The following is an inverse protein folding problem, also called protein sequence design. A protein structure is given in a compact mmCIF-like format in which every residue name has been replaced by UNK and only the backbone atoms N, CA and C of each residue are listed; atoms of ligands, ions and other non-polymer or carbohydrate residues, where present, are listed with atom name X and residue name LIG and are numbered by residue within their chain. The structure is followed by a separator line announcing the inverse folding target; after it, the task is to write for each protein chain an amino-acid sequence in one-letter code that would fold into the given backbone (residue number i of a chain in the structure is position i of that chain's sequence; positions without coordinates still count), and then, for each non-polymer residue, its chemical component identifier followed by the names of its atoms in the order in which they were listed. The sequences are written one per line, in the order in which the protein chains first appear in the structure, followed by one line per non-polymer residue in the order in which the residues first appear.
data_IF_095051703921
#
_entry.id   IF_095051703921
#
_cell.length_a   1.000
_cell.length_b   1.000
_cell.length_c   1.000
_cell.angle_alpha   90.00
_cell.angle_beta   90.00
_cell.angle_gamma   90.00
#
_symmetry.space_group_name_H-M   'P 1'
#
loop_
_entity.id
_entity.type
_entity.pdbx_description
1 polymer ?
#
# COMPACT_ATOMS: atom_id res chain seq x y z
N UNK A 1 -79.15 68.05 -3.64
CA UNK A 1 -79.34 66.76 -2.56
C UNK A 1 -78.80 66.61 -1.69
N UNK A 2 -78.66 66.62 -0.67
CA UNK A 2 -78.88 65.84 0.58
C UNK A 2 -78.32 64.37 1.09
N UNK A 3 -77.55 64.00 1.33
CA UNK A 3 -78.04 63.59 3.00
C UNK A 3 -76.74 64.00 3.90
N UNK A 4 -77.24 63.59 5.38
CA UNK A 4 -76.94 64.23 6.41
C UNK A 4 -76.48 62.27 7.58
N UNK A 5 -76.15 63.00 8.21
CA UNK A 5 -76.00 61.79 9.30
C UNK A 5 -74.78 60.76 9.25
N UNK A 6 -74.00 60.41 10.47
CA UNK A 6 -73.82 60.59 11.68
C UNK A 6 -72.37 60.11 12.51
N UNK A 7 -71.82 61.14 13.17
CA UNK A 7 -70.58 60.32 13.54
C UNK A 7 -70.79 59.13 15.20
N UNK A 8 -70.15 58.78 15.26
CA UNK A 8 -69.46 57.65 16.26
C UNK A 8 -68.16 57.59 17.00
N UNK A 9 -67.67 58.27 18.04
CA UNK A 9 -66.24 58.28 18.04
C UNK A 9 -66.01 56.96 19.09
N UNK A 10 -64.39 57.17 18.30
CA UNK A 10 -63.77 55.81 19.51
C UNK A 10 -62.49 56.26 19.25
N UNK A 11 -61.55 56.94 19.69
CA UNK A 11 -60.81 57.06 20.70
C UNK A 11 -59.34 56.51 20.22
N UNK A 12 -58.34 57.55 19.75
CA UNK A 12 -56.49 57.52 19.70
C UNK A 12 -56.10 56.75 20.51
N UNK A 13 -55.25 55.22 19.85
CA UNK A 13 -54.14 55.02 20.41
C UNK A 13 -52.24 55.08 19.05
N UNK A 14 -51.76 56.24 18.92
CA UNK A 14 -50.58 56.10 18.31
C UNK A 14 -49.72 54.88 19.02
N UNK A 15 -49.40 54.13 17.66
CA UNK A 15 -48.28 53.18 17.54
C UNK A 15 -47.24 54.07 16.99
N UNK A 16 -46.16 54.02 17.59
CA UNK A 16 -45.01 54.81 16.49
C UNK A 16 -44.90 53.62 15.74
N UNK A 17 -44.27 54.09 14.18
CA UNK A 17 -43.97 53.08 13.60
C UNK A 17 -42.13 53.12 13.85
N UNK A 18 -41.79 51.99 14.26
CA UNK A 18 -40.33 51.62 14.28
C UNK A 18 -39.53 51.20 12.78
N UNK A 19 -39.53 52.20 12.32
CA UNK A 19 -38.53 52.17 10.97
C UNK A 19 -37.09 50.32 11.76
N UNK A 20 -37.53 49.13 11.37
CA UNK A 20 -36.73 48.19 11.81
C UNK A 20 -35.60 48.38 10.55
N UNK A 21 -34.57 48.97 11.07
CA UNK A 21 -33.28 49.13 10.58
C UNK A 21 -33.33 47.31 9.45
N UNK A 22 -33.24 47.91 8.15
CA UNK A 22 -32.82 46.21 7.41
C UNK A 22 -31.19 45.75 7.97
N UNK A 23 -31.58 44.12 8.18
CA UNK A 23 -30.62 43.70 8.28
C UNK A 23 -29.23 43.45 7.40
N UNK A 24 -27.99 43.99 8.06
CA UNK A 24 -26.47 44.24 7.60
C UNK A 24 -26.33 42.52 7.24
N UNK A 25 -26.13 42.30 5.64
CA UNK A 25 -25.84 41.71 5.38
C UNK A 25 -25.12 40.65 6.55
N UNK A 26 -25.65 39.08 6.53
CA UNK A 26 -24.98 38.99 7.06
C UNK A 26 -23.40 37.99 6.31
N UNK A 27 -22.28 38.59 6.67
CA UNK A 27 -21.07 38.41 6.53
C UNK A 27 -20.67 36.88 6.82
N UNK A 28 -20.92 36.08 5.88
CA UNK A 28 -20.25 34.65 5.66
C UNK A 28 -20.18 34.55 6.83
N UNK A 29 -20.09 33.95 7.75
CA UNK A 29 -19.30 32.91 8.34
C UNK A 29 -18.56 32.34 7.97
N UNK A 30 -16.97 32.23 7.87
CA UNK A 30 -16.43 31.48 7.73
C UNK A 30 -16.50 30.07 7.82
N UNK A 31 -16.81 29.25 6.80
CA UNK A 31 -17.32 27.75 7.27
C UNK A 31 -16.08 27.12 8.43
N UNK A 32 -16.73 26.11 9.65
CA UNK A 32 -15.72 25.50 10.20
C UNK A 32 -14.85 24.55 9.57
N UNK A 33 -13.80 24.10 10.16
CA UNK A 33 -12.91 23.58 10.07
C UNK A 33 -13.24 21.84 10.07
N UNK A 34 -13.96 21.46 9.64
CA UNK A 34 -14.07 20.01 9.55
C UNK A 34 -12.98 19.19 9.46
N UNK A 35 -12.39 18.47 10.61
CA UNK A 35 -11.53 17.41 10.96
C UNK A 35 -12.00 15.50 10.44
N UNK A 36 -11.60 15.10 9.84
CA UNK A 36 -11.74 13.73 9.29
C UNK A 36 -10.90 12.68 10.30
N UNK A 37 -12.13 11.79 10.94
CA UNK A 37 -10.89 10.63 11.09
C UNK A 37 -9.87 9.98 10.48
N UNK A 38 -10.48 9.36 9.40
CA UNK A 38 -9.53 9.19 8.13
C UNK A 38 -9.93 10.26 6.55
N UNK A 39 -9.25 10.80 6.54
CA UNK A 39 -8.77 12.04 5.82
C UNK A 39 -8.48 11.50 3.82
N UNK A 40 -7.79 9.83 3.92
CA UNK A 40 -7.59 9.42 2.94
C UNK A 40 -8.61 8.00 2.65
N UNK A 41 -8.98 7.59 1.31
CA UNK A 41 -9.48 6.30 1.58
C UNK A 41 -9.57 5.69 -0.42
N UNK A 42 -10.36 4.56 -0.36
CA UNK A 42 -10.17 4.13 -1.52
C UNK A 42 -10.62 4.80 -3.03
N UNK A 43 -9.78 5.23 -3.88
CA UNK A 43 -10.75 5.41 -5.66
C UNK A 43 -12.33 4.39 -5.42
N UNK A 44 -13.44 4.78 -5.89
CA UNK A 44 -14.29 4.27 -5.80
C UNK A 44 -15.64 4.78 -4.26
N UNK A 45 -14.98 5.04 -3.51
CA UNK A 45 -15.29 5.69 -2.23
C UNK A 45 -15.57 4.44 -1.18
N UNK A 46 -16.59 4.49 -0.60
CA UNK A 46 -17.38 3.53 0.12
C UNK A 46 -17.34 3.44 1.70
N UNK A 47 -15.91 3.90 1.95
CA UNK A 47 -15.91 3.91 3.46
C UNK A 47 -16.86 4.74 4.14
N UNK A 48 -17.04 4.26 5.69
CA UNK A 48 -17.70 5.59 6.29
C UNK A 48 -16.13 5.91 7.37
N UNK A 49 -16.48 7.66 7.05
CA UNK A 49 -16.06 8.72 7.99
C UNK A 49 -16.64 9.42 8.54
N UNK A 50 -16.06 9.76 9.96
CA UNK A 50 -16.42 10.76 11.04
C UNK A 50 -15.93 11.51 10.74
N UNK A 51 -16.72 13.45 10.46
CA UNK A 51 -16.11 14.87 10.87
C UNK A 51 -16.51 14.82 11.86
N UNK A 52 -15.45 16.21 12.79
CA UNK A 52 -15.75 16.82 13.62
C UNK A 52 -15.47 17.88 13.60
N UNK A 53 -16.23 18.76 14.14
CA UNK A 53 -15.91 20.31 14.04
C UNK A 53 -15.47 20.67 15.43
N UNK A 54 -14.94 22.10 15.30
CA UNK A 54 -14.72 22.93 17.01
C UNK A 54 -15.72 23.43 17.14
N UNK A 55 -16.74 23.37 18.08
CA UNK A 55 -17.65 24.54 18.51
C UNK A 55 -17.02 25.62 18.65
N UNK A 56 -18.16 26.83 18.18
CA UNK A 56 -17.38 28.01 18.40
C UNK A 56 -18.24 28.61 18.94
N UNK A 57 -18.31 29.86 19.99
CA UNK A 57 -19.98 30.65 20.42
C UNK A 57 -20.48 31.79 19.78
N UNK A 58 -19.86 31.80 18.19
CA UNK A 58 -21.00 31.87 17.16
C UNK A 58 -21.67 30.55 16.64
N UNK A 59 -20.96 29.74 16.52
CA UNK A 59 -21.65 28.20 15.81
C UNK A 59 -21.55 26.99 17.62
N UNK A 60 -22.68 27.44 18.42
CA UNK A 60 -22.02 26.23 19.52
C UNK A 60 -22.64 24.62 19.00
N UNK A 61 -23.25 24.69 17.81
CA UNK A 61 -24.19 23.08 17.56
C UNK A 61 -24.32 23.41 16.41
N UNK A 62 -23.15 23.57 15.09
CA UNK A 62 -23.35 23.29 14.00
C UNK A 62 -24.07 22.51 13.24
N UNK A 63 -24.15 21.00 13.99
CA UNK A 63 -25.05 20.23 13.00
C UNK A 63 -26.15 20.05 13.90
N UNK A 64 -27.30 20.76 13.23
CA UNK A 64 -28.42 20.76 14.33
C UNK A 64 -29.23 19.47 14.68
N UNK A 65 -30.02 19.46 15.85
CA UNK A 65 -31.06 18.89 16.29
C UNK A 65 -31.75 18.35 15.11
N UNK A 66 -32.34 17.18 14.50
CA UNK A 66 -33.25 16.63 14.07
C UNK A 66 -33.03 17.17 12.44
N UNK A 67 -31.80 17.97 12.05
CA UNK A 67 -31.46 17.72 10.86
C UNK A 67 -30.20 16.78 10.10
N UNK A 68 -30.78 16.28 9.34
CA UNK A 68 -29.73 15.44 7.87
C UNK A 68 -28.51 17.01 7.17
N UNK A 69 -27.52 16.83 7.74
CA UNK A 69 -26.86 17.90 7.19
C UNK A 69 -26.31 17.14 5.27
N UNK A 70 -26.62 17.98 4.81
CA UNK A 70 -26.12 17.39 3.00
C UNK A 70 -24.21 17.52 2.84
N UNK A 71 -24.12 16.14 2.37
CA UNK A 71 -22.71 16.03 2.16
C UNK A 71 -22.19 16.16 0.82
N UNK A 72 -21.34 17.03 0.43
CA UNK A 72 -20.51 17.48 -1.28
C UNK A 72 -19.27 16.83 -1.04
N UNK A 73 -18.78 16.45 -2.17
CA UNK A 73 -17.74 16.41 -2.37
C UNK A 73 -17.53 16.92 -3.89
N UNK A 74 -16.43 18.57 -3.63
CA UNK A 74 -16.28 19.27 -4.72
C UNK A 74 -14.84 19.60 -4.99
N UNK A 75 -14.72 19.57 -6.36
CA UNK A 75 -13.85 19.49 -7.04
C UNK A 75 -12.96 21.10 -6.65
N UNK A 76 -11.47 21.44 -6.48
CA UNK A 76 -11.22 22.66 -6.40
C UNK A 76 -11.41 23.00 -5.33
N UNK A 77 -12.41 23.87 -4.71
CA UNK A 77 -12.97 24.57 -3.15
C UNK A 77 -14.61 24.14 -3.02
N UNK A 78 -14.92 24.22 -1.72
CA UNK A 78 -16.18 24.26 -1.31
C UNK A 78 -16.53 25.59 -1.78
N UNK A 79 -17.85 25.60 -2.84
CA UNK A 79 -18.43 26.62 -2.98
C UNK A 79 -19.21 27.14 -1.68
N UNK A 80 -20.13 28.53 -1.25
CA UNK A 80 -20.57 28.55 -0.46
C UNK A 80 -21.66 28.12 -0.17
N UNK A 81 -22.72 27.88 -1.24
CA UNK A 81 -23.50 27.13 -1.46
C UNK A 81 -23.49 25.86 -1.96
N UNK A 82 -24.53 24.91 -1.61
CA UNK A 82 -24.31 23.39 -2.32
C UNK A 82 -24.61 23.47 -4.11
N UNK A 83 -23.56 22.11 -4.94
CA UNK A 83 -24.30 22.76 -6.21
C UNK A 83 -24.66 21.34 -6.62
N UNK A 84 -25.30 21.89 -7.71
CA UNK A 84 -26.10 20.40 -8.29
C UNK A 84 -24.90 19.40 -8.55
N UNK A 85 -24.98 18.04 -8.94
CA UNK A 85 -24.06 17.12 -8.89
C UNK A 85 -23.46 17.38 -10.32
N UNK A 86 -22.68 17.41 -10.43
CA UNK A 86 -21.71 17.15 -11.89
C UNK A 86 -20.88 16.56 -12.18
N UNK A 87 -20.75 15.85 -13.41
CA UNK A 87 -20.04 14.86 -13.92
C UNK A 87 -18.22 15.16 -13.15
N UNK A 88 -17.40 14.31 -12.98
CA UNK A 88 -15.68 13.80 -12.63
C UNK A 88 -15.62 14.19 -14.12
N UNK A 89 -14.56 15.62 -14.30
CA UNK A 89 -14.01 15.40 -15.45
C UNK A 89 -12.66 15.26 -15.18
N UNK A 90 -11.88 14.59 -16.31
CA UNK A 90 -10.74 14.53 -16.32
C UNK A 90 -9.89 14.51 -17.56
N UNK A 91 -8.78 15.16 -17.78
CA UNK A 91 -8.41 15.23 -18.94
C UNK A 91 -6.85 15.00 -18.79
N UNK A 92 -6.23 14.49 -19.71
CA UNK A 92 -4.63 14.35 -19.56
C UNK A 92 -4.08 13.53 -18.49
N UNK A 93 -4.95 13.06 -17.73
CA UNK A 93 -4.40 12.10 -16.15
C UNK A 93 -4.53 13.47 -15.10
N UNK A 94 -5.41 14.41 -14.77
CA UNK A 94 -5.83 15.04 -14.03
C UNK A 94 -7.30 15.57 -14.09
N UNK A 95 -7.66 15.56 -12.58
CA UNK A 95 -9.05 16.03 -12.44
C UNK A 95 -9.06 17.54 -12.93
N UNK A 96 -10.60 17.90 -13.37
CA UNK A 96 -10.61 18.94 -13.90
C UNK A 96 -12.02 20.16 -12.99
N UNK A 97 -13.19 19.04 -12.81
CA UNK A 97 -14.59 19.60 -12.21
C UNK A 97 -15.11 18.13 -11.75
N UNK A 98 -15.75 18.20 -11.04
CA UNK A 98 -17.00 16.97 -10.19
C UNK A 98 -17.40 18.01 -8.83
N UNK A 99 -18.62 17.29 -8.79
CA UNK A 99 -19.39 17.51 -7.72
C UNK A 99 -19.93 16.07 -7.23
N UNK A 100 -20.27 15.64 -6.10
CA UNK A 100 -20.95 14.17 -5.79
C UNK A 100 -21.09 14.96 -4.90
N UNK A 101 -22.75 14.14 -4.70
CA UNK A 101 -23.92 13.81 -3.08
C UNK A 101 -23.29 12.81 -2.11
N UNK A 102 -22.69 12.87 -0.97
CA UNK A 102 -23.54 11.88 -0.35
C UNK A 102 -24.79 11.46 -0.09
N UNK A 103 -25.62 10.29 -0.40
CA UNK A 103 -26.41 10.01 -0.06
C UNK A 103 -27.32 9.97 1.12
N UNK A 104 -28.11 11.02 1.19
CA UNK A 104 -28.53 11.64 2.66
C UNK A 104 -28.94 10.32 3.52
N UNK A 105 -29.18 8.75 3.00
CA UNK A 105 -29.30 7.77 4.10
C UNK A 105 -27.97 7.06 4.18
N UNK A 106 -27.01 7.78 4.02
CA UNK A 106 -25.78 7.28 4.45
C UNK A 106 -25.28 8.38 5.57
N UNK A 107 -26.34 9.51 5.92
CA UNK A 107 -25.23 11.03 6.42
C UNK A 107 -25.79 10.70 8.01
N UNK A 108 -25.81 10.87 8.76
CA UNK A 108 -26.01 10.72 10.29
C UNK A 108 -25.57 11.86 10.93
N UNK A 109 -26.02 12.70 12.32
CA UNK A 109 -25.48 13.05 13.21
C UNK A 109 -25.59 12.15 14.24
N UNK A 110 -23.94 12.16 15.05
CA UNK A 110 -23.66 11.94 16.37
C UNK A 110 -23.68 12.74 17.50
N UNK A 111 -23.42 13.31 16.56
CA UNK A 111 -23.45 15.05 18.13
C UNK A 111 -23.34 16.21 17.77
N UNK A 112 -23.85 17.33 17.78
CA UNK A 112 -23.81 18.61 17.63
C UNK A 112 -22.54 18.87 16.57
N UNK A 113 -21.46 18.37 17.26
CA UNK A 113 -20.25 18.67 16.41
C UNK A 113 -19.60 17.80 15.78
N UNK A 114 -20.29 16.69 15.68
CA UNK A 114 -19.79 15.25 14.88
C UNK A 114 -21.17 14.65 14.13
N UNK A 115 -20.66 14.25 12.95
CA UNK A 115 -21.57 13.72 11.48
C UNK A 115 -21.00 12.28 11.32
N UNK A 116 -21.40 11.05 10.82
CA UNK A 116 -20.88 10.13 10.24
C UNK A 116 -21.12 10.27 8.73
N UNK A 117 -20.73 9.94 8.00
CA UNK A 117 -21.32 9.25 6.14
C UNK A 117 -19.85 8.83 5.43
N UNK A 118 -20.97 8.12 4.71
CA UNK A 118 -20.06 7.32 3.51
C UNK A 118 -19.67 7.78 2.45
N UNK A 119 -18.24 7.79 2.47
CA UNK A 119 -17.96 8.24 0.77
C UNK A 119 -18.38 7.85 -0.29
N UNK A 120 -19.11 8.91 -1.05
CA UNK A 120 -19.65 7.97 -2.11
C UNK A 120 -19.01 6.88 -3.19
N UNK A 121 -19.95 5.82 -3.37
CA UNK A 121 -19.27 4.86 -4.03
C UNK A 121 -20.67 4.55 -5.27
N UNK A 122 -21.42 5.45 -5.83
CA UNK A 122 -22.08 5.86 -6.77
C UNK A 122 -22.85 6.89 -6.98
N UNK A 123 -23.25 7.50 -7.83
CA UNK A 123 -24.00 8.71 -7.74
C UNK A 123 -25.52 8.57 -6.83
N UNK A 124 -25.69 9.94 -6.49
CA UNK A 124 -26.70 10.68 -5.63
C UNK A 124 -26.81 11.46 -6.39
N UNK A 125 -28.50 11.36 -6.77
CA UNK A 125 -29.39 10.40 -6.55
C UNK A 125 -29.32 9.40 -7.64
N UNK A 126 -28.94 8.04 -7.59
CA UNK A 126 -29.25 6.78 -8.73
C UNK A 126 -29.80 6.90 -9.64
N UNK A 127 -31.26 7.36 -8.94
CA UNK A 127 -32.10 7.86 -10.14
C UNK A 127 -32.78 9.19 -10.07
N UNK A 128 -33.39 9.41 -11.08
CA UNK A 128 -33.99 10.69 -11.52
C UNK A 128 -35.92 10.35 -10.91
N UNK A 129 -36.46 11.74 -10.63
CA UNK A 129 -37.62 11.38 -10.01
C UNK A 129 -38.51 11.17 -11.48
N UNK A 130 -37.88 10.95 -12.30
CA UNK A 130 -38.68 10.09 -13.60
C UNK A 130 -37.70 8.88 -13.89
N UNK A 131 -37.52 8.25 -13.10
CA UNK A 131 -37.42 6.77 -13.09
C UNK A 131 -35.85 6.60 -13.61
N UNK A 132 -34.98 7.58 -14.49
CA UNK A 132 -33.90 7.33 -15.32
C UNK A 132 -32.77 6.99 -14.03
N UNK A 133 -31.80 6.38 -14.70
CA UNK A 133 -30.83 5.66 -13.84
C UNK A 133 -29.47 7.19 -14.27
N UNK A 134 -29.08 7.45 -13.10
CA UNK A 134 -27.73 8.71 -13.41
C UNK A 134 -26.73 7.79 -14.13
N UNK A 135 -26.43 8.53 -15.51
CA UNK A 135 -24.98 8.02 -16.05
C UNK A 135 -24.00 9.12 -15.68
N UNK A 136 -24.29 9.83 -14.88
CA UNK A 136 -22.77 10.79 -13.88
C UNK A 136 -22.37 10.11 -13.11
N UNK A 137 -20.96 10.01 -12.97
CA UNK A 137 -20.36 9.47 -11.76
C UNK A 137 -21.13 8.28 -10.99
N UNK A 138 -21.46 7.11 -11.65
CA UNK A 138 -22.05 5.81 -11.42
C UNK A 138 -20.69 4.64 -10.88
N UNK A 139 -19.55 5.37 -10.60
CA UNK A 139 -18.73 4.66 -9.83
C UNK A 139 -18.22 5.25 -8.78
N UNK A 140 -18.72 6.08 -7.98
CA UNK A 140 -18.38 7.13 -7.07
C UNK A 140 -17.12 8.28 -7.53
N UNK A 141 -16.24 8.69 -6.38
CA UNK A 141 -15.05 9.26 -6.36
C UNK A 141 -14.06 8.28 -6.95
N UNK A 142 -13.87 8.33 -8.15
CA UNK A 142 -13.07 7.45 -9.15
C UNK A 142 -11.96 8.48 -9.33
N UNK A 143 -10.36 7.56 -9.39
CA UNK A 143 -9.21 8.07 -9.67
C UNK A 143 -9.28 8.20 -11.27
N UNK A 144 -9.50 9.28 -11.94
CA UNK A 144 -8.88 8.89 -13.62
C UNK A 144 -7.61 7.87 -13.85
N UNK A 145 -7.56 7.15 -14.80
CA UNK A 145 -6.64 6.42 -15.22
C UNK A 145 -4.93 7.45 -15.64
N UNK A 146 -3.86 6.42 -14.82
CA UNK A 146 -2.13 7.58 -14.51
C UNK A 146 -2.39 8.31 -13.27
N UNK A 147 -3.37 8.67 -12.66
CA UNK A 147 -3.58 9.14 -11.45
C UNK A 147 -3.28 7.97 -10.21
N UNK A 148 -2.20 8.14 -9.10
CA UNK A 148 -2.20 7.32 -7.84
C UNK A 148 -2.94 8.23 -6.79
N UNK A 149 -3.33 9.81 -6.83
CA UNK A 149 -4.08 10.60 -5.40
C UNK A 149 -5.17 11.41 -6.19
N UNK A 150 -5.91 11.55 -5.66
CA UNK A 150 -6.77 12.71 -6.24
C UNK A 150 -7.39 13.38 -4.82
N UNK A 151 -6.96 14.88 -4.54
CA UNK A 151 -8.15 15.63 -3.64
C UNK A 151 -8.95 16.53 -3.68
N UNK A 152 -10.05 15.62 -2.66
CA UNK A 152 -11.36 16.20 -2.84
C UNK A 152 -11.48 17.35 -1.76
N UNK A 153 -12.33 17.96 -1.58
CA UNK A 153 -13.41 19.14 -0.42
C UNK A 153 -14.47 18.38 0.20
N UNK A 154 -14.28 17.92 1.24
CA UNK A 154 -15.84 17.55 1.79
C UNK A 154 -17.04 19.08 2.39
N UNK A 155 -17.29 19.44 2.17
CA UNK A 155 -18.44 20.45 1.85
C UNK A 155 -19.83 20.02 2.89
N UNK A 156 -19.66 20.50 3.81
CA UNK A 156 -21.17 20.15 5.01
C UNK A 156 -21.98 21.42 4.58
N UNK A 157 -23.33 21.31 4.10
CA UNK A 157 -24.36 22.14 4.15
C UNK A 157 -25.34 21.65 5.11
N UNK A 158 -26.17 22.82 5.67
CA UNK A 158 -27.60 22.86 6.01
C UNK A 158 -28.24 22.19 5.01
N UNK A 159 -28.39 21.89 4.09
CA UNK A 159 -29.36 21.80 2.48
C UNK A 159 -29.00 21.90 1.34
N UNK A 160 -30.14 21.17 0.39
CA UNK A 160 -29.02 20.69 -1.11
C UNK A 160 -29.12 21.47 -1.91
N UNK A 161 -30.32 22.75 -1.34
CA UNK A 161 -30.48 23.72 -1.83
C UNK A 161 -29.60 24.78 -2.30
N UNK A 162 -29.63 25.03 -3.70
CA UNK A 162 -28.70 25.62 -4.53
C UNK A 162 -28.23 27.45 -4.16
N UNK A 163 -29.22 27.76 -3.87
CA UNK A 163 -29.27 29.01 -4.18
C UNK A 163 -29.77 29.53 -2.34
N UNK A 164 -30.22 29.00 -1.65
CA UNK A 164 -30.30 29.16 0.15
C UNK A 164 -29.54 28.12 1.05
N UNK A 165 -28.73 27.07 0.61
CA UNK A 165 -28.42 26.59 1.71
C UNK A 165 -27.22 27.49 2.30
N UNK A 166 -26.64 26.81 3.13
CA UNK A 166 -25.06 27.36 3.60
C UNK A 166 -24.39 26.28 3.89
N UNK A 167 -22.91 27.02 3.69
CA UNK A 167 -21.69 26.27 4.47
C UNK A 167 -21.58 26.26 5.64
N UNK A 168 -21.99 24.85 6.22
CA UNK A 168 -21.90 25.08 7.56
C UNK A 168 -20.37 24.83 8.14
N UNK A 169 -19.38 23.39 7.19
CA UNK A 169 -18.04 23.43 7.36
C UNK A 169 -17.49 22.48 6.08
N UNK A 170 -15.87 22.69 6.31
CA UNK A 170 -15.01 22.01 5.10
C UNK A 170 -14.03 21.42 5.95
N UNK A 171 -13.72 20.55 5.01
CA UNK A 171 -11.84 19.45 5.15
C UNK A 171 -12.01 18.91 4.07
N UNK A 172 -10.36 18.17 3.68
CA UNK A 172 -10.41 17.94 2.62
C UNK A 172 -10.13 16.07 2.69
N UNK A 173 -10.58 15.40 1.75
CA UNK A 173 -10.58 14.49 1.68
C UNK A 173 -9.71 13.58 0.34
N UNK A 174 -8.73 12.82 0.62
CA UNK A 174 -8.02 12.31 -0.76
C UNK A 174 -8.36 11.26 -1.04
N UNK A 175 -8.12 10.74 -2.50
CA UNK A 175 -8.88 9.60 -2.95
C UNK A 175 -7.26 8.65 -3.20
N UNK A 176 -7.40 7.38 -2.96
CA UNK A 176 -5.70 6.92 -3.19
C UNK A 176 -6.31 5.56 -3.89
N UNK A 177 -5.56 5.09 -5.32
CA UNK A 177 -5.58 4.11 -5.78
C UNK A 177 -5.07 2.43 -4.54
N UNK A 178 -5.63 1.99 -5.36
CA UNK A 178 -5.79 0.37 -4.70
C UNK A 178 -4.07 0.22 -4.84
N UNK A 179 -3.32 -0.84 -4.23
CA UNK A 179 -1.86 -0.94 -4.21
C UNK A 179 -1.78 -1.99 -5.43
N UNK A 180 -1.02 -2.74 -5.94
CA UNK A 180 -0.58 -3.44 -6.87
C UNK A 180 0.89 -3.77 -7.08
N UNK A 181 1.62 -5.39 -7.25
CA UNK A 181 2.93 -5.54 -7.24
C UNK A 181 3.08 -5.94 -8.50
N UNK A 182 3.89 -5.75 -9.44
CA UNK A 182 3.92 -5.94 -10.38
C UNK A 182 5.40 -6.75 -10.38
N UNK A 183 6.75 -6.68 -10.35
CA UNK A 183 7.41 -7.27 -9.83
C UNK A 183 8.48 -6.45 -8.72
N UNK A 184 9.41 -8.04 -7.72
CA UNK A 184 10.07 -7.41 -7.01
C UNK A 184 11.72 -8.12 -7.45
N UNK A 185 12.75 -6.38 -7.31
CA UNK A 185 13.99 -7.34 -7.93
C UNK A 185 15.24 -6.24 -7.16
N UNK A 186 16.20 -7.00 -6.93
CA UNK A 186 16.26 -8.82 -7.37
C UNK A 186 15.04 -9.56 -6.59
N UNK A 187 14.56 -10.84 -6.87
CA UNK A 187 13.93 -11.57 -6.35
C UNK A 187 14.45 -12.71 -5.11
N UNK A 188 15.60 -11.76 -4.76
CA UNK A 188 16.31 -12.63 -3.61
C UNK A 188 17.05 -11.91 -2.94
N UNK A 189 17.61 -12.15 -1.74
CA UNK A 189 18.63 -11.51 -0.49
C UNK A 189 19.58 -12.33 0.13
N UNK A 190 20.27 -11.78 0.51
CA UNK A 190 21.20 -12.41 1.88
C UNK A 190 19.72 -12.67 2.89
N UNK A 191 20.29 -13.72 3.59
CA UNK A 191 19.20 -14.58 4.95
C UNK A 191 19.55 -13.12 5.91
N UNK A 192 20.99 -12.59 5.49
CA UNK A 192 21.24 -11.39 6.97
C UNK A 192 20.50 -10.41 6.50
N UNK A 193 19.74 -10.38 5.59
CA UNK A 193 18.99 -8.92 5.06
C UNK A 193 20.06 -7.87 4.45
N UNK A 194 19.59 -6.69 4.08
CA UNK A 194 20.66 -5.56 3.78
C UNK A 194 20.70 -5.36 2.32
N UNK A 195 20.17 -6.28 1.38
CA UNK A 195 19.97 -6.12 -0.08
C UNK A 195 19.07 -4.75 -0.08
N UNK A 196 18.81 -4.17 -0.98
CA UNK A 196 18.33 -2.76 -1.54
C UNK A 196 17.74 -3.96 -2.58
N UNK A 197 16.26 -3.90 -2.55
CA UNK A 197 15.01 -4.40 -3.56
C UNK A 197 14.29 -3.25 -4.48
N UNK A 198 14.04 -2.95 -5.65
CA UNK A 198 13.18 -2.28 -6.07
C UNK A 198 11.84 -3.20 -6.67
N UNK A 199 11.18 -2.59 -5.65
CA UNK A 199 9.42 -3.39 -6.12
C UNK A 199 8.80 -2.18 -6.95
N UNK A 200 8.03 -2.52 -8.04
CA UNK A 200 7.38 -2.30 -9.28
C UNK A 200 6.52 -2.49 -8.88
N UNK A 201 4.74 -1.25 -9.19
CA UNK A 201 3.51 -1.85 -8.74
C UNK A 201 3.06 -0.20 -9.29
N UNK A 202 1.95 -0.35 -8.74
CA UNK A 202 0.68 0.80 -8.35
C UNK A 202 0.29 1.09 -7.06
N UNK A 203 0.09 2.33 -6.56
CA UNK A 203 -1.04 2.81 -5.66
C UNK A 203 0.10 3.40 -4.46
N UNK A 204 1.60 3.08 -4.47
CA UNK A 204 2.47 3.28 -3.58
C UNK A 204 3.01 5.09 -2.84
N UNK A 205 2.11 5.85 -3.22
CA UNK A 205 2.16 7.32 -2.61
C UNK A 205 1.86 7.09 -1.78
N UNK A 206 3.30 7.94 -1.16
CA UNK A 206 3.01 8.47 0.18
C UNK A 206 1.98 9.50 0.30
N UNK A 207 0.51 9.88 1.12
CA UNK A 207 -0.07 10.77 1.37
C UNK A 207 -0.01 11.44 2.52
N UNK A 208 0.05 10.44 3.69
CA UNK A 208 0.02 10.72 5.13
C UNK A 208 0.44 9.84 5.86
N UNK A 209 0.37 7.98 5.84
CA UNK A 209 1.24 7.23 6.25
C UNK A 209 1.94 6.84 4.58
N UNK A 210 3.49 6.52 4.74
CA UNK A 210 4.44 5.77 3.82
C UNK A 210 3.96 4.77 3.54
N UNK A 211 4.58 3.95 2.26
CA UNK A 211 4.64 2.63 2.54
C UNK A 211 5.27 2.06 3.17
N UNK A 212 5.00 0.60 4.02
CA UNK A 212 5.32 -0.46 4.39
C UNK A 212 5.37 -1.78 3.95
N UNK A 213 6.01 -2.66 4.22
CA UNK A 213 5.87 -4.01 3.96
C UNK A 213 7.11 -5.45 5.07
N UNK A 214 6.46 -6.19 4.49
CA UNK A 214 7.18 -7.68 5.26
C UNK A 214 7.63 -8.79 3.99
N UNK A 215 8.86 -8.92 4.17
CA UNK A 215 9.30 -10.02 3.57
C UNK A 215 9.27 -11.57 4.09
N UNK A 216 8.34 -12.39 4.01
CA UNK A 216 8.00 -13.76 4.82
C UNK A 216 8.13 -13.09 6.37
N UNK A 217 7.46 -12.20 6.39
CA UNK A 217 7.10 -11.19 7.90
C UNK A 217 8.32 -10.46 8.49
N UNK A 218 9.63 -10.58 8.03
CA UNK A 218 10.75 -9.91 8.03
C UNK A 218 10.53 -8.78 7.58
N UNK A 219 10.69 -7.19 8.56
CA UNK A 219 10.09 -6.05 7.96
C UNK A 219 11.04 -5.15 6.96
N UNK A 220 10.33 -4.69 5.82
CA UNK A 220 11.09 -3.84 4.68
C UNK A 220 11.51 -2.43 5.55
N UNK A 221 12.96 -1.70 5.06
CA UNK A 221 13.20 -0.69 6.04
C UNK A 221 14.04 0.26 4.85
N UNK A 222 14.05 1.45 4.84
CA UNK A 222 14.87 2.69 4.43
C UNK A 222 13.85 2.57 2.90
N UNK A 223 12.44 2.54 2.84
CA UNK A 223 11.11 2.67 1.89
C UNK A 223 11.32 4.05 1.70
N UNK A 224 11.56 3.96 -0.25
CA UNK A 224 11.86 4.96 -0.63
C UNK A 224 10.52 5.10 -1.80
N UNK A 225 9.68 5.85 -1.50
CA UNK A 225 8.85 5.53 -3.15
C UNK A 225 9.34 6.48 -3.89
N UNK A 226 9.28 6.11 -5.39
CA UNK A 226 9.03 7.17 -6.68
C UNK A 226 8.04 7.91 -6.57
N UNK A 227 8.57 9.17 -7.19
CA UNK A 227 7.95 10.12 -7.04
C UNK A 227 6.48 10.17 -8.14
N UNK A 228 5.95 9.51 -9.46
CA UNK A 228 4.91 8.56 -9.52
C UNK A 228 4.26 7.52 -8.80
N UNK A 229 4.73 7.01 -7.75
CA UNK A 229 3.99 5.94 -7.10
C UNK A 229 3.89 4.67 -7.39
N UNK A 230 4.79 4.68 -8.64
CA UNK A 230 4.61 2.98 -9.36
C UNK A 230 6.04 2.31 -9.71
N UNK A 231 6.71 2.73 -8.23
CA UNK A 231 7.79 1.70 -7.61
C UNK A 231 8.04 2.17 -5.98
N UNK A 232 9.00 1.41 -5.31
CA UNK A 232 9.81 2.09 -4.46
C UNK A 232 11.02 1.31 -4.05
N UNK A 233 12.05 1.78 -3.59
CA UNK A 233 13.32 1.15 -3.57
C UNK A 233 13.24 0.74 -1.59
N UNK A 234 13.62 -0.62 -0.94
CA UNK A 234 13.38 -1.03 0.09
C UNK A 234 14.90 -1.88 0.75
N UNK A 235 15.03 -1.49 1.81
CA UNK A 235 15.99 -2.69 2.50
C UNK A 235 15.60 -3.98 3.08
N UNK A 236 15.90 -5.31 2.75
CA UNK A 236 15.53 -6.26 2.93
C UNK A 236 16.11 -6.48 4.82
N UNK A 237 14.50 -6.86 5.56
CA UNK A 237 15.36 -7.53 7.02
C UNK A 237 16.03 -8.85 6.91
N UNK A 238 16.95 -9.07 7.99
CA UNK A 238 17.36 -10.48 8.10
C UNK A 238 16.16 -11.54 8.18
N UNK A 239 16.35 -12.87 7.78
CA UNK A 239 15.28 -13.70 7.83
C UNK A 239 15.84 -15.11 7.45
N UNK A 240 15.09 -16.19 7.95
CA UNK A 240 15.92 -17.42 8.23
C UNK A 240 15.70 -17.69 5.96
N UNK A 241 17.04 -18.61 5.83
CA UNK A 241 17.01 -19.12 4.27
C UNK A 241 15.85 -20.26 4.02
N UNK A 242 14.93 -19.85 2.72
CA UNK A 242 14.45 -20.29 2.26
C UNK A 242 13.85 -20.11 0.88
N UNK A 243 12.62 -20.47 0.31
CA UNK A 243 11.81 -19.24 -0.94
C UNK A 243 10.47 -19.72 -0.81
N UNK A 244 10.02 -19.16 -1.85
CA UNK A 244 8.72 -18.62 -1.47
C UNK A 244 7.88 -17.69 -0.78
N UNK A 245 9.14 -16.79 0.02
CA UNK A 245 8.18 -15.78 0.57
C UNK A 245 7.63 -15.26 -0.01
N UNK A 246 6.20 -14.38 1.02
CA UNK A 246 5.29 -13.70 0.62
C UNK A 246 6.11 -12.14 0.90
N UNK A 247 5.92 -11.19 -0.04
CA UNK A 247 5.61 -9.85 0.58
C UNK A 247 4.44 -9.29 0.42
N UNK A 248 4.25 -9.14 1.65
CA UNK A 248 3.29 -7.94 1.79
C UNK A 248 3.20 -6.57 2.07
N UNK A 249 2.71 -5.91 1.78
CA UNK A 249 2.76 -4.22 1.42
C UNK A 249 1.54 -3.43 2.27
N UNK A 250 1.43 -2.60 2.68
CA UNK A 250 0.96 -1.89 3.56
C UNK A 250 0.94 -0.07 2.83
N UNK A 251 0.07 0.57 2.52
CA UNK A 251 -0.04 1.55 1.71
C UNK A 251 -1.49 2.30 2.10
N UNK A 252 -1.59 3.39 1.96
CA UNK A 252 -2.69 4.19 2.16
C UNK A 252 -3.88 3.88 1.22
N UNK A 253 -3.27 3.18 0.55
CA UNK A 253 -4.96 2.47 -0.17
C UNK A 253 -4.92 1.08 -0.13
N UNK A 254 -4.21 0.76 1.44
CA UNK A 254 -4.73 -0.71 1.79
C UNK A 254 -4.15 -1.66 1.72
N UNK A 255 -3.97 -2.86 1.89
CA UNK A 255 -2.61 -3.93 1.83
C UNK A 255 -2.81 -4.81 0.05
N UNK A 256 -1.69 -4.94 -0.22
CA UNK A 256 -1.30 -6.09 -1.32
C UNK A 256 -0.73 -7.15 -0.98
N UNK A 257 -1.26 -8.23 -1.17
CA UNK A 257 0.04 -9.48 -1.03
C UNK A 257 0.40 -9.97 -2.66
N UNK A 258 1.75 -10.08 -2.47
CA UNK A 258 2.30 -10.73 -3.62
C UNK A 258 1.44 -12.50 -3.98
N UNK A 259 0.78 -12.69 -3.65
CA UNK A 259 0.21 -13.97 -3.24
C UNK A 259 -1.16 -13.23 -4.25
N UNK A 260 -1.66 -11.95 -4.43
CA UNK A 260 -2.64 -11.32 -5.15
C UNK A 260 -1.94 -10.49 -5.71
N UNK A 261 -1.51 -10.24 -6.87
CA UNK A 261 -0.56 -9.16 -7.41
C UNK A 261 -1.47 -7.87 -7.82
N UNK A 262 -2.17 -7.89 -8.61
CA UNK A 262 -3.19 -7.18 -8.94
C UNK A 262 -4.11 -6.69 -7.90
N UNK A 263 -4.24 -7.20 -6.93
CA UNK A 263 -4.76 -7.19 -6.04
C UNK A 263 -6.74 -7.35 -6.71
N UNK A 264 -6.90 -8.34 -6.81
CA UNK A 264 -8.19 -8.49 -7.33
C UNK A 264 -8.68 -10.24 -7.01
N UNK A 265 -9.63 -10.27 -5.84
CA UNK A 265 -9.87 -11.11 -5.16
C UNK A 265 -10.97 -11.99 -6.26
N UNK A 266 -11.32 -11.26 -7.47
CA UNK A 266 -11.94 -12.51 -8.52
C UNK A 266 -11.08 -12.90 -9.59
N UNK A 267 -9.91 -12.51 -9.72
CA UNK A 267 -8.90 -13.24 -10.39
C UNK A 267 -8.23 -14.34 -9.33
N UNK A 268 -7.58 -14.92 -10.43
CA UNK A 268 -6.31 -16.10 -10.13
C UNK A 268 -5.30 -15.86 -10.41
N UNK A 269 -4.16 -15.50 -9.54
CA UNK A 269 -3.03 -14.56 -10.05
C UNK A 269 -1.69 -15.58 -10.12
N UNK A 270 -0.73 -15.58 -10.47
CA UNK A 270 0.69 -15.96 -10.14
C UNK A 270 1.18 -15.35 -9.00
N UNK A 271 1.76 -16.04 -8.22
CA UNK A 271 2.10 -15.30 -7.16
C UNK A 271 4.08 -14.89 -7.12
N UNK A 272 4.16 -13.88 -6.92
CA UNK A 272 5.29 -13.05 -7.03
C UNK A 272 6.19 -13.11 -5.51
N UNK A 273 7.59 -14.57 -5.61
CA UNK A 273 7.61 -14.74 -4.36
C UNK A 273 9.17 -14.01 -4.27
N UNK A 274 9.56 -14.30 -3.30
CA UNK A 274 10.99 -13.56 -2.61
C UNK A 274 11.69 -15.07 -2.15
N UNK A 275 13.12 -15.32 -2.28
CA UNK A 275 13.96 -15.99 -1.52
C UNK A 275 14.92 -15.41 -0.86
N UNK A 276 15.42 -15.63 0.21
CA UNK A 276 16.37 -15.57 1.45
C UNK A 276 17.24 -17.19 1.39
N UNK A 277 18.76 -16.73 1.31
CA UNK A 277 19.71 -17.69 0.82
C UNK A 277 21.07 -16.72 1.75
N UNK A 278 21.80 -18.01 2.36
CA UNK A 278 23.16 -17.49 2.70
C UNK A 278 24.06 -17.47 1.49
N UNK A 279 24.21 -16.63 0.87
CA UNK A 279 25.54 -16.02 0.38
C UNK A 279 26.73 -16.37 0.62
N UNK A 280 27.96 -17.45 -0.04
CA UNK A 280 28.81 -17.73 0.43
C UNK A 280 30.38 -16.77 -0.31
N UNK A 281 31.41 -16.47 -0.23
CA UNK A 281 32.35 -16.37 -0.75
C UNK A 281 33.73 -17.12 -0.47
N UNK A 282 34.42 -17.60 -1.67
CA UNK A 282 35.35 -18.74 -1.62
C UNK A 282 36.56 -18.24 -1.71
N UNK A 283 37.29 -18.69 -0.82
CA UNK A 283 39.00 -18.53 -1.41
C UNK A 283 40.10 -19.55 -1.00
N UNK A 284 40.42 -19.91 -1.76
CA UNK A 284 41.38 -19.23 -3.41
C UNK A 284 39.78 -19.20 -3.93
N UNK A 285 40.01 -18.54 -5.12
CA UNK A 285 38.46 -18.75 -6.33
C UNK A 285 39.28 -19.34 -7.30
N UNK A 286 40.26 -19.80 -7.54
CA UNK A 286 40.79 -20.59 -8.66
C UNK A 286 42.24 -21.93 -7.92
N UNK A 287 41.93 -22.72 -8.65
CA UNK A 287 43.17 -23.87 -8.44
C UNK A 287 43.31 -24.97 -10.14
N UNK A 288 44.05 -25.64 -9.86
CA UNK A 288 44.35 -26.42 -11.21
C UNK A 288 44.01 -27.94 -10.99
N UNK A 289 43.72 -28.52 -12.51
CA UNK A 289 42.82 -29.88 -12.55
C UNK A 289 44.13 -30.76 -11.80
N UNK A 290 43.70 -31.49 -11.14
CA UNK A 290 43.89 -32.51 -10.92
C UNK A 290 44.85 -32.51 -8.97
N UNK A 291 44.34 -31.36 -8.23
CA UNK A 291 45.23 -30.98 -7.33
C UNK A 291 44.55 -31.25 -6.45
N UNK A 292 44.85 -30.73 -5.29
CA UNK A 292 43.56 -30.74 -3.36
C UNK A 292 44.09 -29.02 -3.33
N UNK A 293 43.09 -28.70 -2.90
CA UNK A 293 42.95 -27.07 -2.47
C UNK A 293 42.01 -26.90 -1.08
N UNK A 294 42.83 -26.34 -0.09
CA UNK A 294 42.10 -25.66 1.16
C UNK A 294 40.88 -25.03 0.75
N UNK A 295 40.21 -24.59 0.98
CA UNK A 295 39.20 -23.79 0.90
C UNK A 295 38.60 -22.73 2.11
N UNK A 296 38.71 -21.84 2.52
CA UNK A 296 38.16 -20.80 3.41
C UNK A 296 36.78 -20.32 2.51
N UNK A 297 35.88 -20.68 3.18
CA UNK A 297 34.38 -19.88 2.83
C UNK A 297 33.75 -19.50 3.92
N UNK A 298 33.69 -18.38 3.45
CA UNK A 298 32.84 -17.41 4.29
C UNK A 298 31.19 -17.38 4.20
N UNK A 299 30.40 -17.00 4.98
CA UNK A 299 29.14 -16.57 4.92
C UNK A 299 28.28 -16.50 6.09
N UNK A 300 27.42 -16.73 6.06
CA UNK A 300 26.48 -16.57 7.33
C UNK A 300 25.72 -18.01 7.82
N UNK A 301 24.94 -18.47 8.72
CA UNK A 301 24.55 -19.53 9.31
C UNK A 301 24.75 -21.13 8.87
N UNK A 302 26.34 -20.73 9.52
CA UNK A 302 27.10 -22.34 9.10
C UNK A 302 27.08 -22.82 10.92
N UNK A 303 27.01 -22.60 11.75
CA UNK A 303 26.86 -23.19 13.31
C UNK A 303 25.92 -24.31 13.26
N UNK A 304 24.69 -24.79 12.81
CA UNK A 304 23.92 -25.47 12.96
C UNK A 304 24.49 -26.59 11.59
N UNK A 305 25.11 -26.24 10.88
CA UNK A 305 25.73 -27.23 10.09
C UNK A 305 26.74 -28.66 10.84
N UNK A 306 26.36 -30.00 10.35
CA UNK A 306 26.74 -30.97 10.88
C UNK A 306 27.47 -31.99 9.20
N UNK A 307 29.06 -32.00 9.72
CA UNK A 307 29.21 -32.38 8.21
C UNK A 307 29.50 -33.48 8.88
N UNK A 308 29.79 -34.77 7.77
CA UNK A 308 30.32 -36.11 8.03
C UNK A 308 31.30 -36.23 7.54
N UNK A 309 32.52 -36.77 8.54
CA UNK A 309 33.77 -36.91 8.35
C UNK A 309 33.99 -38.14 7.41
N UNK A 310 34.12 -38.78 5.89
CA UNK A 310 33.89 -39.53 5.37
C UNK A 310 32.51 -40.17 4.78
N UNK A 311 31.60 -39.64 5.40
CA UNK A 311 30.47 -40.10 4.67
C UNK A 311 30.01 -40.11 3.40
N UNK A 312 29.13 -40.88 2.73
CA UNK A 312 28.78 -40.52 1.22
C UNK A 312 28.33 -39.20 0.80
N UNK A 313 28.48 -38.66 -0.01
CA UNK A 313 28.13 -37.75 -0.70
C UNK A 313 26.48 -38.69 -0.69
N UNK A 314 25.09 -37.61 -0.54
CA UNK A 314 24.01 -38.47 -0.29
C UNK A 314 23.56 -38.86 1.35
N UNK A 315 24.59 -38.91 1.93
CA UNK A 315 23.67 -38.79 3.27
C UNK A 315 23.62 -37.32 3.86
N UNK A 316 22.40 -37.27 4.51
CA UNK A 316 21.55 -36.85 5.02
C UNK A 316 22.35 -35.43 5.91
N UNK A 317 23.85 -35.26 6.09
CA UNK A 317 24.51 -34.12 6.55
C UNK A 317 25.14 -33.10 5.54
N UNK A 318 25.63 -32.35 6.42
CA UNK A 318 25.91 -31.21 5.93
C UNK A 318 27.08 -31.23 4.63
N UNK A 319 26.77 -30.44 3.92
CA UNK A 319 28.04 -30.98 2.82
C UNK A 319 29.05 -29.81 1.64
N UNK A 320 29.95 -29.44 1.25
CA UNK A 320 30.40 -28.61 0.22
C UNK A 320 30.75 -29.13 -1.25
N UNK A 321 30.03 -29.14 -2.15
CA UNK A 321 29.59 -29.35 -3.26
C UNK A 321 30.90 -28.56 -4.27
N UNK A 322 31.38 -28.53 -5.40
CA UNK A 322 31.88 -28.45 -6.14
C UNK A 322 30.84 -28.23 -7.65
N UNK A 323 30.23 -28.02 -8.50
CA UNK A 323 28.95 -28.13 -9.54
C UNK A 323 29.10 -27.40 -10.58
N UNK A 324 28.20 -27.96 -11.70
CA UNK A 324 28.47 -27.29 -12.88
C UNK A 324 27.23 -26.45 -13.61
N UNK A 325 27.49 -25.10 -12.93
CA UNK A 325 25.91 -24.36 -12.92
C UNK A 325 25.22 -24.51 -12.05
N UNK A 326 23.51 -24.60 -11.69
CA UNK A 326 23.18 -24.16 -10.76
C UNK A 326 22.77 -25.60 -9.54
N UNK A 327 23.47 -26.25 -8.56
CA UNK A 327 23.13 -27.03 -7.84
C UNK A 327 21.53 -27.30 -8.25
N UNK A 328 22.02 -29.02 -8.33
CA UNK A 328 20.64 -29.76 -8.63
C UNK A 328 20.85 -30.96 -7.38
N UNK A 329 20.04 -31.26 -6.60
CA UNK A 329 20.52 -32.90 -5.92
C UNK A 329 20.38 -33.63 -7.06
N UNK A 330 19.45 -34.10 -7.42
CA UNK A 330 19.52 -35.62 -8.73
C UNK A 330 20.68 -35.12 -9.75
N UNK A 331 20.52 -33.67 -10.69
CA UNK A 331 21.07 -34.19 -12.28
C UNK A 331 21.95 -33.14 -11.77
N UNK A 332 22.76 -32.44 -11.07
CA UNK A 332 24.06 -31.43 -10.84
C UNK A 332 24.22 -31.39 -9.56
N UNK A 333 24.99 -32.62 -8.74
CA UNK A 333 24.93 -31.91 -7.30
C UNK A 333 26.38 -32.19 -6.96
N UNK A 334 27.30 -32.80 -7.66
CA UNK A 334 29.02 -33.16 -7.76
C UNK A 334 29.67 -33.03 -8.75
N UNK A 335 30.80 -31.85 -9.13
CA UNK A 335 31.90 -32.89 -9.70
C UNK A 335 33.13 -33.18 -9.09
N UNK A 336 33.04 -32.21 -7.59
CA UNK A 336 33.67 -32.73 -6.76
C UNK A 336 33.16 -32.59 -5.70
N UNK A 337 33.45 -33.01 -4.66
CA UNK A 337 33.02 -32.47 -2.91
C UNK A 337 34.09 -32.26 -2.32
N UNK A 338 34.36 -31.30 -1.13
CA UNK A 338 34.73 -31.07 -0.01
C UNK A 338 35.06 -31.69 0.96
N UNK A 339 36.44 -32.62 1.33
CA UNK A 339 36.59 -33.79 2.45
C UNK A 339 36.91 -32.60 3.69
N UNK A 340 36.81 -32.60 4.83
CA UNK A 340 37.35 -32.16 6.00
C UNK A 340 36.96 -31.32 6.05
N UNK A 341 35.72 -30.93 6.08
CA UNK A 341 34.86 -29.49 6.09
C UNK A 341 34.46 -29.58 8.00
N UNK A 342 35.02 -27.93 8.46
CA UNK A 342 34.65 -27.87 9.28
C UNK A 342 34.35 -26.40 9.77
N UNK A 343 33.29 -26.03 10.49
CA UNK A 343 32.79 -24.96 10.60
C UNK A 343 33.69 -24.11 11.74
N UNK A 344 34.03 -23.17 11.88
CA UNK A 344 35.53 -22.58 12.16
C UNK A 344 34.35 -21.86 13.43
N UNK A 345 33.08 -21.37 12.50
CA UNK A 345 32.29 -19.70 12.58
C UNK A 345 31.36 -19.53 12.63
N UNK A 346 29.97 -19.57 12.64
CA UNK A 346 28.88 -19.11 12.15
C UNK A 346 29.11 -18.47 10.76
N UNK A 347 30.19 -18.23 10.82
CA UNK A 347 30.57 -17.31 9.02
C UNK A 347 31.59 -17.84 8.20
N UNK A 348 32.14 -19.04 8.80
CA UNK A 348 33.39 -19.34 8.11
C UNK A 348 33.42 -21.21 8.42
N UNK A 349 33.90 -21.84 7.38
CA UNK A 349 34.01 -23.06 6.97
C UNK A 349 35.25 -23.17 6.52
N UNK A 350 36.10 -24.45 6.76
CA UNK A 350 37.29 -24.86 5.92
C UNK A 350 37.37 -25.88 5.66
N UNK A 351 37.88 -26.26 4.53
CA UNK A 351 37.50 -27.39 3.68
C UNK A 351 38.76 -27.80 2.95
N UNK A 352 38.79 -28.98 2.45
CA UNK A 352 39.64 -29.57 1.13
C UNK A 352 39.19 -30.00 0.11
N UNK A 353 39.04 -29.38 -0.87
CA UNK A 353 38.46 -29.59 -2.08
C UNK A 353 39.64 -30.92 -3.24
N UNK A 354 38.75 -31.88 -3.65
CA UNK A 354 40.13 -32.35 -4.28
C UNK A 354 38.99 -32.49 -6.07
N UNK A 355 40.01 -31.95 -6.47
CA UNK A 355 39.97 -32.02 -8.23
C UNK A 355 40.81 -32.80 -9.07
N UNK A 356 41.13 -33.97 -8.38
CA UNK A 356 41.14 -35.31 -9.52
C UNK A 356 39.92 -35.62 -10.23
N UNK A 357 40.13 -35.72 -11.50
CA UNK A 357 38.93 -35.94 -12.93
C UNK A 357 38.14 -34.91 -13.12
N UNK A 358 38.12 -33.80 -12.64
CA UNK A 358 37.67 -32.19 -12.40
C UNK A 358 38.23 -31.33 -13.69
N UNK A 359 37.51 -31.50 -14.86
CA UNK A 359 37.63 -30.67 -15.95
C UNK A 359 38.51 -29.46 -15.80
N UNK A 360 38.87 -28.30 -16.52
CA UNK A 360 39.15 -27.29 -16.82
C UNK A 360 38.29 -26.55 -17.08
N UNK A 361 37.70 -25.21 -16.09
CA UNK A 361 35.82 -25.12 -16.42
C UNK A 361 35.37 -23.58 -15.21
N UNK A 362 35.09 -23.20 -15.03
CA UNK A 362 33.95 -22.08 -13.84
C UNK A 362 32.89 -23.01 -13.78
N UNK A 363 32.79 -23.23 -12.38
CA UNK A 363 31.93 -24.18 -11.43
C UNK A 363 31.57 -23.30 -10.39
N UNK A 364 30.60 -23.77 -9.45
CA UNK A 364 30.05 -23.06 -8.70
C UNK A 364 29.81 -23.99 -7.10
N UNK A 365 30.34 -23.17 -6.04
CA UNK A 365 30.77 -24.20 -4.90
C UNK A 365 29.99 -23.42 -4.28
N UNK A 366 28.97 -25.03 -3.66
CA UNK A 366 27.56 -24.83 -2.97
C UNK A 366 27.65 -25.39 -1.54
N UNK A 367 27.19 -24.85 -0.64
CA UNK A 367 27.10 -25.39 0.88
C UNK A 367 25.71 -25.80 1.06
N UNK A 368 25.33 -27.08 1.20
CA UNK A 368 24.00 -27.44 1.49
C UNK A 368 24.15 -28.19 3.04
N UNK A 369 22.76 -27.98 3.53
CA UNK A 369 22.75 -28.45 4.64
C UNK A 369 22.14 -29.65 4.88
N UNK A 370 21.77 -30.26 3.96
CA UNK A 370 21.19 -32.20 3.82
C UNK A 370 21.90 -32.23 2.52
N UNK A 371 22.23 -33.13 1.77
CA UNK A 371 23.03 -33.63 0.63
C UNK A 371 22.72 -34.90 0.01
N UNK A 372 20.97 -35.38 1.07
CA UNK A 372 20.33 -36.58 0.46
C UNK A 372 19.43 -36.64 -0.77
N UNK A 373 19.22 -37.99 -1.14
CA UNK A 373 18.60 -37.40 -2.33
C UNK A 373 17.54 -38.28 -2.52
N UNK A 374 16.36 -38.30 -1.50
CA UNK A 374 15.61 -39.29 -1.41
C UNK A 374 14.04 -38.22 -1.07
N UNK A 375 12.52 -38.86 -1.52
CA UNK A 375 11.19 -38.18 -0.91
C UNK A 375 11.01 -37.60 0.16
N UNK A 376 11.92 -38.06 1.12
CA UNK A 376 11.59 -37.78 2.72
C UNK A 376 12.98 -36.46 3.13
N UNK A 377 13.97 -36.62 2.27
CA UNK A 377 14.76 -35.92 2.66
C UNK A 377 14.06 -34.91 2.78
N UNK A 378 14.46 -33.53 3.96
CA UNK A 378 14.18 -32.19 4.06
C UNK A 378 14.75 -31.37 2.67
N UNK A 379 13.80 -31.38 1.90
CA UNK A 379 14.45 -31.11 0.62
C UNK A 379 16.26 -29.96 0.93
N UNK A 380 16.95 -30.71 0.28
CA UNK A 380 18.32 -30.12 -0.04
C UNK A 380 18.64 -28.68 0.16
N UNK A 381 18.66 -28.28 1.48
CA UNK A 381 18.28 -26.95 1.99
C UNK A 381 19.76 -26.20 1.65
N UNK A 382 19.63 -25.39 0.34
CA UNK A 382 20.54 -24.61 -0.35
C UNK A 382 21.24 -23.70 0.90
N UNK A 383 22.35 -23.99 1.74
CA UNK A 383 22.37 -22.81 2.57
C UNK A 383 23.32 -21.81 1.93
N UNK A 384 23.76 -21.89 0.82
CA UNK A 384 23.96 -20.84 0.06
C UNK A 384 24.02 -20.66 -1.72
N UNK A 385 23.81 -19.68 -2.33
CA UNK A 385 23.36 -19.08 -3.59
C UNK A 385 24.97 -19.55 -4.75
N UNK A 386 25.90 -20.05 -3.74
CA UNK A 386 27.20 -20.58 -4.06
C UNK A 386 28.19 -19.32 -4.79
N UNK A 387 29.06 -19.65 -5.42
CA UNK A 387 30.35 -19.15 -5.22
C UNK A 387 31.17 -19.16 -6.81
N UNK A 388 31.46 -18.72 -8.06
CA UNK A 388 32.35 -19.13 -8.90
C UNK A 388 33.71 -19.14 -8.59
N UNK A 389 33.94 -20.54 -9.15
CA UNK A 389 35.48 -21.41 -8.99
C UNK A 389 36.10 -22.06 -9.96
N UNK A 390 37.01 -21.58 -10.23
CA UNK A 390 37.91 -21.68 -11.62
C UNK A 390 38.89 -22.71 -11.24
N UNK A 391 38.65 -23.93 -12.23
CA UNK A 391 39.43 -25.14 -12.59
C UNK A 391 40.86 -24.75 -13.71
N UNK A 392 41.60 -24.02 -13.76
CA UNK A 392 42.19 -23.58 -14.92
C UNK A 392 43.69 -24.27 -14.58
N UNK A 393 44.60 -24.22 -15.31
CA UNK A 393 45.95 -24.60 -15.89
C UNK A 393 46.89 -23.37 -15.23
N UNK A 394 48.13 -23.77 -14.40
CA UNK A 394 48.55 -22.90 -13.93
C UNK A 394 49.84 -21.60 -14.76
#
# INVERSE_FOLDING_TARGET
MRTFRRAVLATIAGTALVLGSGAVPARAATPLSLTLNTPVGLSGGGNKVVGSVVATTANPVPFVVNSVPVVQFQYNTCSVRARSVAQIAAAGGYLSAGVLQVNPADVARITGTKITFKVPSASYPTTDANGVTSTINTTGLVLPAGLTTAKWNVCVYDSDAPTTSNLLASGTYTVVAKPTIAAVTPASSPAAGGKTITVTGTGFTAVTTGVTGTIGGSPLTNVKVAADGNSFTATTGAHAPGTGFEVLLNTPGGKVSSLDPDNDNSTSDTPITFDYSNGITVTPTTAPAATTVTLDITGAGFTPLVFDAGGSPTTSSAHVFLVDGAYDATSNREKAECTGAVVVTDTEIVCTLNLTGVAEGAYIVTVVANGGIGSGAANPTIVSSGSVFVVAPY
#
